data_IF_554103421859
#
_entry.id   IF_554103421859
#
_cell.length_a   1.000
_cell.length_b   1.000
_cell.length_c   1.000
_cell.angle_alpha   90.00
_cell.angle_beta   90.00
_cell.angle_gamma   90.00
#
_symmetry.space_group_name_H-M   'P 1'
#
loop_
_entity.id
_entity.type
_entity.pdbx_description
1 polymer ?
#
# COMPACT_ATOMS: atom_id res chain seq x y z
N UNK A 1 -33.56 -8.81 14.56
CA UNK A 1 -32.40 -9.20 14.36
C UNK A 1 -31.33 -8.15 14.37
N UNK A 2 -30.43 -6.91 15.34
CA UNK A 2 -29.19 -6.51 14.70
C UNK A 2 -28.34 -7.34 14.35
N UNK A 3 -28.04 -6.73 13.04
CA UNK A 3 -26.93 -7.77 12.05
C UNK A 3 -25.85 -7.34 12.76
N UNK A 4 -25.01 -8.11 13.31
CA UNK A 4 -23.46 -7.98 14.26
C UNK A 4 -22.37 -7.39 12.75
N UNK A 5 -21.85 -6.36 13.51
CA UNK A 5 -21.32 -5.34 12.29
C UNK A 5 -19.41 -6.41 11.28
N UNK A 6 -19.81 -6.07 10.60
CA UNK A 6 -18.79 -6.64 9.40
C UNK A 6 -17.40 -5.99 9.90
N UNK A 7 -16.56 -6.15 10.68
CA UNK A 7 -14.74 -5.65 10.56
C UNK A 7 -13.82 -6.03 9.60
N UNK A 8 -12.76 -5.60 9.88
CA UNK A 8 -11.26 -6.08 9.14
C UNK A 8 -10.83 -5.91 9.81
N UNK A 9 -9.70 -5.91 10.34
CA UNK A 9 -8.18 -5.23 11.37
C UNK A 9 -7.49 -4.85 10.07
N UNK A 10 -7.24 -5.91 9.14
CA UNK A 10 -5.99 -5.20 8.22
C UNK A 10 -7.16 -5.82 6.73
N UNK A 11 -7.16 -4.81 5.57
CA UNK A 11 -7.19 -4.93 4.57
C UNK A 11 -6.42 -4.81 3.67
N UNK A 12 -5.18 -5.64 2.82
CA UNK A 12 -4.29 -6.04 2.07
C UNK A 12 -4.59 -5.48 0.90
N UNK A 13 -4.56 -4.56 -0.32
CA UNK A 13 -4.44 -4.67 -1.32
C UNK A 13 -2.94 -5.12 -2.73
N UNK A 14 -2.99 -5.82 -3.48
CA UNK A 14 -2.22 -6.27 -4.25
C UNK A 14 -1.84 -5.31 -5.73
N UNK A 15 -0.53 -3.89 -5.10
CA UNK A 15 -0.84 -3.36 -6.33
C UNK A 15 -0.33 -3.54 -7.70
N UNK A 16 0.85 -4.36 -7.57
CA UNK A 16 1.82 -4.92 -8.49
C UNK A 16 2.65 -6.50 -7.73
N UNK A 17 2.78 -7.45 -9.09
CA UNK A 17 3.62 -8.10 -8.79
C UNK A 17 5.07 -8.52 -9.29
N UNK A 18 5.38 -6.93 -9.44
CA UNK A 18 6.68 -6.94 -9.90
C UNK A 18 7.75 -6.33 -8.97
N UNK A 19 8.65 -6.64 -9.00
CA UNK A 19 9.56 -6.39 -7.55
C UNK A 19 11.00 -6.22 -8.16
N UNK A 20 11.86 -5.38 -7.66
CA UNK A 20 12.97 -5.08 -7.60
C UNK A 20 14.27 -6.07 -6.99
N UNK A 21 13.78 -7.39 -6.49
CA UNK A 21 14.51 -8.06 -5.64
C UNK A 21 13.99 -9.36 -6.32
N UNK A 22 14.56 -10.50 -6.22
CA UNK A 22 14.63 -11.82 -6.83
C UNK A 22 14.22 -12.86 -5.45
N UNK A 23 13.67 -12.60 -4.30
CA UNK A 23 13.86 -13.61 -2.75
C UNK A 23 13.14 -14.35 -3.21
N UNK A 24 14.33 -16.08 -3.29
CA UNK A 24 14.23 -17.23 -3.74
C UNK A 24 12.72 -17.40 -2.39
N UNK A 25 12.48 -16.90 -1.35
CA UNK A 25 11.56 -17.31 -0.15
C UNK A 25 10.40 -16.03 0.11
N UNK A 26 9.81 -16.15 -1.24
CA UNK A 26 9.36 -14.76 -1.64
C UNK A 26 8.09 -14.89 -0.96
N UNK A 27 7.21 -14.62 0.28
CA UNK A 27 5.82 -14.85 0.30
C UNK A 27 4.93 -14.41 -0.59
N UNK A 28 4.87 -13.74 -1.74
CA UNK A 28 3.89 -13.57 -2.54
C UNK A 28 4.65 -14.25 -3.91
N UNK A 29 5.31 -14.82 -3.83
CA UNK A 29 6.06 -16.16 -5.18
C UNK A 29 6.34 -14.85 -6.39
N UNK A 30 6.89 -13.81 -5.80
CA UNK A 30 7.23 -13.04 -7.37
C UNK A 30 7.66 -13.47 -8.29
N UNK A 31 9.03 -13.94 -7.82
CA UNK A 31 10.02 -14.48 -8.95
C UNK A 31 9.42 -15.55 -9.85
N UNK A 32 8.62 -16.57 -9.17
CA UNK A 32 8.04 -17.80 -9.96
C UNK A 32 6.52 -17.36 -10.96
N UNK A 33 6.20 -15.86 -10.55
CA UNK A 33 4.89 -15.56 -11.93
C UNK A 33 5.47 -15.50 -12.94
N UNK A 34 4.79 -16.31 -13.92
CA UNK A 34 5.20 -16.37 -15.54
C UNK A 34 4.95 -14.70 -16.23
N UNK A 35 4.09 -13.94 -15.38
CA UNK A 35 3.84 -12.63 -16.49
C UNK A 35 3.75 -11.54 -15.38
N UNK A 36 5.17 -10.96 -15.04
CA UNK A 36 4.45 -10.00 -13.85
C UNK A 36 4.26 -8.94 -14.49
N UNK A 37 3.26 -7.41 -13.23
CA UNK A 37 2.41 -6.87 -14.31
C UNK A 37 2.15 -6.09 -13.06
N UNK A 38 1.88 -4.79 -13.24
CA UNK A 38 1.41 -4.18 -12.22
C UNK A 38 -0.19 -3.96 -12.50
N UNK A 39 -1.03 -3.81 -11.60
CA UNK A 39 -2.40 -3.84 -11.54
C UNK A 39 -2.93 -2.38 -12.10
N UNK A 40 -3.56 -2.43 -13.02
CA UNK A 40 -4.08 -1.23 -13.20
C UNK A 40 -4.73 -0.63 -12.43
N UNK A 41 -4.65 0.76 -12.33
CA UNK A 41 -5.14 1.64 -11.50
C UNK A 41 -6.76 1.78 -11.40
N UNK A 42 -7.30 2.01 -12.82
CA UNK A 42 -8.59 1.80 -12.84
C UNK A 42 -9.05 0.24 -12.41
N UNK A 43 -8.54 -0.44 -12.19
CA UNK A 43 -8.87 -1.89 -11.34
C UNK A 43 -8.87 -2.13 -10.13
N UNK A 44 -7.93 -1.64 -9.42
CA UNK A 44 -7.85 -1.03 -8.16
C UNK A 44 -9.05 -0.57 -7.35
N UNK A 45 -9.49 0.78 -8.31
CA UNK A 45 -10.38 1.90 -7.81
C UNK A 45 -11.66 1.04 -7.83
N UNK A 46 -11.95 -0.01 -8.98
CA UNK A 46 -13.44 -1.06 -8.95
C UNK A 46 -13.36 -1.71 -7.88
N UNK A 47 -11.91 -2.21 -7.22
CA UNK A 47 -11.87 -3.31 -6.22
C UNK A 47 -12.18 -2.64 -5.01
N UNK A 48 -11.83 -1.17 -4.79
CA UNK A 48 -11.63 -0.32 -3.61
C UNK A 48 -13.52 0.18 -3.28
N UNK A 49 -13.72 0.08 -4.67
CA UNK A 49 -15.70 0.40 -4.62
C UNK A 49 -16.24 -0.63 -4.18
N UNK A 50 -15.96 -2.36 -4.27
CA UNK A 50 -16.71 -3.24 -4.48
C UNK A 50 -16.15 -3.99 -2.66
N UNK A 51 -15.23 -3.14 -2.44
CA UNK A 51 -14.67 -3.96 -0.93
C UNK A 51 -15.02 -3.29 0.50
N UNK A 52 -14.75 -1.68 0.23
CA UNK A 52 -15.15 -1.01 1.08
C UNK A 52 -16.49 -0.77 1.89
N UNK A 53 -17.61 -0.69 0.73
CA UNK A 53 -19.05 -1.09 1.31
C UNK A 53 -19.38 -2.42 1.79
N UNK A 54 -18.34 -3.55 2.05
CA UNK A 54 -19.13 -4.62 2.87
C UNK A 54 -18.02 -4.83 4.14
N UNK A 55 -17.67 -3.59 4.74
CA UNK A 55 -17.20 -3.59 5.85
C UNK A 55 -17.63 -2.03 6.55
N UNK A 56 -18.17 -2.30 7.98
CA UNK A 56 -18.45 -1.43 8.59
C UNK A 56 -17.04 -0.51 9.44
N UNK A 57 -16.33 -1.13 9.38
CA UNK A 57 -15.24 -0.48 9.90
C UNK A 57 -13.71 -1.42 9.25
N UNK A 58 -12.81 -0.69 9.31
CA UNK A 58 -11.29 -1.17 8.82
C UNK A 58 -10.27 -0.83 9.94
N UNK A 59 -9.38 -1.61 10.36
CA UNK A 59 -8.27 -1.37 11.36
C UNK A 59 -7.55 -0.92 10.37
N UNK A 60 -6.67 -0.79 9.35
CA UNK A 60 -6.05 -0.51 8.61
C UNK A 60 -5.84 -0.84 6.70
N UNK A 61 -5.82 0.29 5.99
CA UNK A 61 -5.39 -0.84 5.11
C UNK A 61 -3.92 -0.66 4.79
N UNK A 62 -4.16 -2.35 3.94
CA UNK A 62 -2.13 -1.86 3.50
C UNK A 62 -1.72 -2.14 2.23
N UNK A 63 -1.24 -1.66 1.33
CA UNK A 63 -0.60 -1.78 -0.04
C UNK A 63 0.54 -2.17 -0.09
N UNK A 64 0.40 -3.56 -1.20
CA UNK A 64 1.56 -4.31 -0.49
C UNK A 64 1.62 -4.98 -1.94
N UNK A 65 2.37 -5.91 -2.46
CA UNK A 65 3.13 -6.73 -3.71
C UNK A 65 4.36 -7.38 -3.86
N UNK A 66 4.69 -7.16 -4.98
CA UNK A 66 6.50 -7.69 -5.07
C UNK A 66 7.35 -6.37 -4.26
N UNK A 67 7.09 -4.96 -5.71
CA UNK A 67 7.49 -3.79 -4.47
C UNK A 67 6.58 -2.68 -5.29
N UNK A 68 5.59 -2.38 -3.86
CA UNK A 68 4.66 -1.10 -4.61
C UNK A 68 5.37 0.10 -5.18
N UNK A 69 6.24 0.26 -4.37
CA UNK A 69 6.94 1.55 -5.12
C UNK A 69 7.36 1.59 -6.58
N UNK A 70 7.11 0.34 -7.00
CA UNK A 70 7.37 0.27 -8.56
C UNK A 70 6.36 0.67 -9.19
N UNK A 71 5.07 0.90 -8.67
CA UNK A 71 3.67 1.06 -9.38
C UNK A 71 3.68 2.54 -10.12
N UNK A 72 3.60 2.56 -11.20
CA UNK A 72 3.63 3.86 -11.62
C UNK A 72 2.64 5.28 -11.35
N UNK A 73 1.42 4.92 -10.95
CA UNK A 73 0.31 5.12 -10.52
C UNK A 73 0.20 4.86 -8.81
N UNK A 74 1.47 4.69 -8.04
CA UNK A 74 0.97 4.31 -6.58
C UNK A 74 0.12 5.83 -6.10
N UNK A 75 0.89 7.14 -6.72
CA UNK A 75 0.55 8.22 -5.81
C UNK A 75 -0.85 8.36 -5.83
N UNK A 76 -1.85 7.98 -7.10
CA UNK A 76 -2.91 8.32 -8.12
C UNK A 76 -4.05 7.00 -7.04
N UNK A 77 -3.03 5.84 -6.62
CA UNK A 77 -3.54 4.85 -5.69
C UNK A 77 -4.04 5.45 -4.41
N UNK A 78 -2.93 6.38 -3.82
CA UNK A 78 -2.99 6.60 -2.44
C UNK A 78 -4.26 7.60 -2.17
N UNK A 79 -4.52 8.66 -3.43
CA UNK A 79 -5.17 9.90 -3.53
C UNK A 79 -6.71 8.81 -3.65
N UNK A 80 -7.12 7.70 -4.47
CA UNK A 80 -8.16 7.29 -4.24
C UNK A 80 -8.63 6.64 -3.00
N UNK A 81 -7.59 6.33 -2.21
CA UNK A 81 -8.41 6.25 -1.01
C UNK A 81 -9.00 7.21 -0.52
N UNK A 82 -8.45 8.16 -0.28
CA UNK A 82 -9.11 9.50 0.71
C UNK A 82 -10.16 9.34 0.33
N UNK A 83 -10.95 9.44 -0.36
CA UNK A 83 -12.53 9.22 -0.39
C UNK A 83 -13.24 8.30 0.58
N UNK A 84 -12.29 7.13 0.95
CA UNK A 84 -13.24 6.25 1.39
C UNK A 84 -12.72 6.79 3.08
N UNK A 85 -11.87 7.92 3.57
CA UNK A 85 -11.21 8.08 5.11
C UNK A 85 -12.06 8.02 6.03
N UNK A 86 -13.53 7.97 6.20
CA UNK A 86 -14.53 7.71 7.40
C UNK A 86 -14.24 6.29 7.62
N UNK A 87 -14.14 5.12 6.97
CA UNK A 87 -13.52 3.77 7.12
C UNK A 87 -12.04 3.31 7.14
N UNK A 88 -11.43 4.06 6.88
CA UNK A 88 -10.09 4.00 6.71
C UNK A 88 -8.81 5.35 7.80
N UNK A 89 -8.63 4.34 9.01
CA UNK A 89 -7.99 5.62 10.06
C UNK A 89 -6.56 5.44 9.67
N UNK A 90 -6.10 3.64 8.65
CA UNK A 90 -4.52 4.38 8.62
C UNK A 90 -4.43 3.65 7.17
N UNK A 91 -3.22 3.82 6.63
CA UNK A 91 -2.98 3.79 5.48
C UNK A 91 -1.34 3.09 5.46
N UNK A 92 -0.87 1.68 5.41
CA UNK A 92 0.57 1.16 5.18
C UNK A 92 1.22 0.82 3.44
N UNK A 93 1.94 1.58 3.28
CA UNK A 93 2.78 0.65 1.85
C UNK A 93 3.83 -0.05 3.12
N UNK A 94 3.68 -1.52 2.28
CA UNK A 94 5.21 -2.57 3.00
C UNK A 94 6.02 -2.45 1.39
N UNK A 95 7.34 -2.22 1.92
CA UNK A 95 8.29 -1.35 1.22
C UNK A 95 9.67 -2.15 1.50
N UNK A 96 10.64 -2.99 0.14
CA UNK A 96 11.75 -3.62 0.49
C UNK A 96 13.25 -2.27 0.66
N UNK A 97 12.69 -1.21 0.99
CA UNK A 97 13.70 -0.44 0.22
C UNK A 97 14.29 0.22 -0.74
N UNK A 98 14.33 -0.29 -1.36
CA UNK A 98 14.87 -0.21 -2.98
C UNK A 98 14.82 0.72 -3.73
N UNK A 99 13.95 1.63 -3.33
CA UNK A 99 13.52 2.95 -4.06
C UNK A 99 12.72 3.79 -2.81
N UNK A 100 13.21 5.10 -3.19
CA UNK A 100 13.06 6.26 -2.46
C UNK A 100 11.39 6.66 -2.76
N UNK A 101 10.55 6.59 -1.74
CA UNK A 101 8.80 7.25 -2.29
C UNK A 101 9.36 8.94 -3.03
N UNK A 102 9.08 8.77 -3.99
CA UNK A 102 8.84 9.80 -5.08
C UNK A 102 8.30 11.27 -4.39
N UNK A 103 8.31 12.38 -4.86
CA UNK A 103 7.93 13.92 -4.57
C UNK A 103 5.72 13.43 -4.93
N UNK A 104 5.68 12.98 -6.16
CA UNK A 104 4.40 12.84 -5.81
C UNK A 104 3.76 12.25 -4.96
N UNK A 105 4.20 10.92 -4.70
CA UNK A 105 4.00 10.07 -3.68
C UNK A 105 3.69 10.56 -2.23
N UNK A 106 4.62 11.28 -1.96
CA UNK A 106 4.84 11.81 -0.44
C UNK A 106 3.87 13.32 -0.34
N UNK A 107 3.59 13.97 -1.67
CA UNK A 107 2.34 14.78 -1.41
C UNK A 107 1.02 13.51 -1.22
N UNK A 108 0.75 12.78 -1.69
CA UNK A 108 -0.24 11.87 -2.01
C UNK A 108 -1.13 11.74 -0.33
N UNK A 109 0.90 11.29 -0.41
CA UNK A 109 0.75 10.96 1.41
C UNK A 109 0.12 12.18 2.67
N UNK A 110 0.78 13.10 2.00
CA UNK A 110 0.69 14.56 3.11
C UNK A 110 -0.74 14.92 2.94
N UNK A 111 -1.48 14.59 1.72
CA UNK A 111 -3.09 15.38 1.27
C UNK A 111 -4.06 13.58 2.20
N UNK A 112 -3.36 12.50 2.30
CA UNK A 112 -3.90 11.39 3.53
C UNK A 112 -4.48 11.73 4.51
N UNK A 113 -3.12 12.67 5.36
CA UNK A 113 -2.56 12.97 6.55
C UNK A 113 -3.37 14.12 6.95
N UNK A 114 -3.97 14.96 5.94
CA UNK A 114 -4.61 15.78 5.97
C UNK A 114 -6.27 15.90 6.10
N UNK A 115 -6.48 14.75 5.26
CA UNK A 115 -7.82 13.92 5.64
C UNK A 115 -7.99 13.29 6.67
N UNK A 116 -6.99 13.47 7.47
CA UNK A 116 -7.29 12.92 9.30
C UNK A 116 -6.80 10.90 9.16
N UNK A 117 -6.26 10.71 7.81
CA UNK A 117 -5.57 8.93 7.80
C UNK A 117 -4.30 9.10 8.40
N UNK A 118 -3.75 8.36 9.17
CA UNK A 118 -2.54 8.37 9.42
C UNK A 118 -1.69 7.29 8.43
N UNK A 119 -0.60 7.55 8.54
CA UNK A 119 0.54 6.70 6.63
C UNK A 119 1.81 6.21 7.43
N UNK A 120 1.68 4.80 7.45
CA UNK A 120 2.81 4.76 7.76
C UNK A 120 4.00 3.83 6.57
N UNK A 121 5.49 3.74 6.66
CA UNK A 121 6.07 2.52 5.81
C UNK A 121 6.58 1.49 6.60
N UNK A 122 5.70 0.13 6.41
CA UNK A 122 6.42 -0.51 6.97
C UNK A 122 7.93 -1.45 5.59
N UNK A 123 8.90 -1.19 6.70
CA UNK A 123 10.41 -1.26 5.76
C UNK A 123 11.16 -3.02 5.64
N UNK A 124 10.97 -3.28 5.17
CA UNK A 124 11.28 -4.95 4.79
C UNK A 124 13.00 -4.89 4.61
N UNK A 125 13.42 -5.36 5.80
CA UNK A 125 14.96 -5.43 5.63
C UNK A 125 15.40 -6.36 4.98
N UNK A 126 16.13 -6.07 3.88
CA UNK A 126 17.19 -7.43 3.00
C UNK A 126 18.65 -6.91 3.27
N UNK A 127 19.41 -6.18 4.27
CA UNK A 127 20.40 -5.73 4.30
C UNK A 127 20.76 -4.79 3.54
N UNK A 128 21.90 -5.12 2.33
CA UNK A 128 22.75 -4.15 1.58
C UNK A 128 21.74 -3.67 0.45
N UNK A 129 20.58 -4.45 0.12
CA UNK A 129 20.04 -4.48 -1.17
C UNK A 129 18.72 -3.51 -0.40
N UNK A 130 18.37 -3.02 0.57
CA UNK A 130 17.43 -2.06 1.04
C UNK A 130 18.08 -1.10 1.30
N UNK A 131 18.58 -0.27 -0.08
CA UNK A 131 19.81 0.59 0.12
C UNK A 131 19.00 2.31 1.17
N UNK A 132 18.19 2.52 0.68
CA UNK A 132 17.29 3.43 1.36
C UNK A 132 16.70 3.52 2.84
N UNK A 133 16.59 2.71 3.12
CA UNK A 133 16.21 2.42 4.86
C UNK A 133 16.14 3.68 5.56
N UNK A 134 17.68 4.47 5.83
CA UNK A 134 17.39 5.27 6.49
C UNK A 134 16.80 6.37 6.09
N UNK A 135 16.74 6.39 4.89
CA UNK A 135 16.15 7.95 4.28
C UNK A 135 14.61 7.92 3.90
N UNK A 136 14.44 6.82 4.14
CA UNK A 136 12.79 6.40 4.38
C UNK A 136 12.27 6.56 5.65
N UNK A 137 13.46 6.11 6.73
CA UNK A 137 13.13 6.23 8.40
C UNK A 137 12.89 7.24 8.33
N UNK A 138 13.29 8.32 7.73
CA UNK A 138 13.61 9.63 8.08
C UNK A 138 12.65 10.80 7.55
N UNK A 139 11.34 10.33 7.17
CA UNK A 139 10.24 11.20 6.43
C UNK A 139 9.15 11.26 7.27
N UNK A 140 8.96 12.12 7.85
CA UNK A 140 7.92 12.59 8.40
C UNK A 140 6.76 11.55 8.86
N UNK A 141 6.85 10.67 10.21
CA UNK A 141 5.68 10.78 10.54
C UNK A 141 4.46 11.45 10.50
N UNK A 142 3.40 11.00 10.28
CA UNK A 142 1.90 11.95 10.39
C UNK A 142 1.23 11.85 11.73
#
# INVERSE_FOLDING_TARGET
>A
MKQEPVTAKILEFFVTNRCTLNCKMCLCSVPYLPHPRHTPKEELFRHFALAFPLYDSIGRVEIIGGEPLMHPHIAEIIEELIQYREKIPKIRITTNATIVPGEKLLAAVHKAQEAGIAFDFLLDNYGPLSRNLEEIQRLPEG
#
